data_IF_111978949314
#
_entry.id   IF_111978949314
#
_cell.length_a   1.000
_cell.length_b   1.000
_cell.length_c   1.000
_cell.angle_alpha   90.00
_cell.angle_beta   90.00
_cell.angle_gamma   90.00
#
_symmetry.space_group_name_H-M   'P 1'
#
loop_
_entity.id
_entity.type
_entity.pdbx_description
1 polymer ?
#
# COMPACT_ATOMS: atom_id res chain seq x y z
N UNK A 1 46.44 -26.76 5.50
CA UNK A 1 45.27 -25.87 6.19
C UNK A 1 43.88 -26.60 5.86
N UNK A 2 43.20 -27.42 7.17
CA UNK A 2 42.05 -28.11 7.30
C UNK A 2 40.44 -26.81 7.00
N UNK A 3 40.41 -26.72 6.09
CA UNK A 3 38.93 -25.74 6.17
C UNK A 3 38.21 -26.29 6.65
N UNK A 4 37.82 -26.03 7.88
CA UNK A 4 36.39 -26.07 9.33
C UNK A 4 34.44 -25.79 7.80
N UNK A 5 34.34 -26.90 7.37
CA UNK A 5 33.75 -26.57 6.06
C UNK A 5 32.24 -26.50 7.41
N UNK A 6 31.95 -26.67 8.53
CA UNK A 6 30.58 -26.44 8.77
C UNK A 6 31.20 -24.79 10.01
N UNK A 7 31.94 -24.94 10.37
CA UNK A 7 32.26 -23.14 10.22
C UNK A 7 31.91 -22.11 9.49
N UNK A 8 32.39 -22.69 8.54
CA UNK A 8 32.15 -21.96 7.20
C UNK A 8 30.68 -21.31 6.99
N UNK A 9 30.24 -22.55 6.72
CA UNK A 9 28.95 -22.72 6.19
C UNK A 9 27.84 -21.93 7.70
N UNK A 10 28.52 -22.44 8.86
CA UNK A 10 27.74 -21.49 10.11
C UNK A 10 27.72 -20.19 9.46
N UNK A 11 28.91 -19.55 9.19
CA UNK A 11 29.53 -17.60 8.95
C UNK A 11 28.07 -17.71 7.98
N UNK A 12 28.33 -18.27 6.70
CA UNK A 12 27.20 -17.89 5.79
C UNK A 12 25.97 -18.13 6.26
N UNK A 13 25.48 -18.67 7.11
CA UNK A 13 24.17 -19.06 7.18
C UNK A 13 23.44 -17.56 8.09
N UNK A 14 24.61 -17.04 9.19
CA UNK A 14 24.10 -16.14 9.71
C UNK A 14 24.35 -14.76 9.10
N UNK A 15 25.22 -14.60 7.75
CA UNK A 15 25.34 -13.53 6.92
C UNK A 15 23.92 -13.73 6.02
N UNK A 16 23.25 -14.61 5.56
CA UNK A 16 22.03 -14.63 4.97
C UNK A 16 21.18 -14.50 5.52
N UNK A 17 21.02 -14.81 7.17
CA UNK A 17 20.26 -14.45 7.72
C UNK A 17 19.81 -12.73 8.29
N UNK A 18 20.89 -12.66 8.59
CA UNK A 18 21.50 -10.93 8.60
C UNK A 18 20.68 -9.83 7.58
N UNK A 19 21.55 -10.18 6.71
CA UNK A 19 21.01 -9.66 5.17
C UNK A 19 19.53 -9.85 4.86
N UNK A 20 18.62 -10.84 5.10
CA UNK A 20 17.45 -10.84 5.18
C UNK A 20 16.68 -10.20 6.03
N UNK A 21 17.42 -9.91 7.42
CA UNK A 21 17.26 -9.05 8.18
C UNK A 21 17.04 -7.46 7.99
N UNK A 22 18.10 -7.32 7.43
CA UNK A 22 18.57 -5.82 6.70
C UNK A 22 17.79 -5.76 5.98
N UNK A 23 17.28 -6.53 4.78
CA UNK A 23 16.18 -6.10 3.92
C UNK A 23 14.82 -5.86 4.08
N UNK A 24 14.12 -7.02 4.81
CA UNK A 24 12.78 -6.55 5.48
C UNK A 24 12.91 -5.63 6.60
N UNK A 25 13.85 -4.91 7.11
CA UNK A 25 13.50 -4.05 7.78
C UNK A 25 13.72 -2.56 7.17
N UNK A 26 14.76 -2.52 6.15
CA UNK A 26 14.56 -1.64 4.73
C UNK A 26 13.29 -1.43 3.84
N UNK A 27 12.84 -2.79 3.49
CA UNK A 27 11.56 -2.53 2.96
C UNK A 27 10.58 -2.29 3.72
N UNK A 28 10.31 -2.47 5.09
CA UNK A 28 9.24 -1.81 6.04
C UNK A 28 9.49 -0.70 6.17
N UNK A 29 10.99 -0.48 6.26
CA UNK A 29 11.01 1.29 6.69
C UNK A 29 10.60 2.27 5.39
N UNK A 30 10.78 1.70 4.35
CA UNK A 30 10.58 2.38 3.10
C UNK A 30 8.74 2.45 2.64
N UNK A 31 8.22 1.74 3.21
CA UNK A 31 6.48 1.31 2.74
C UNK A 31 5.54 2.80 2.60
N UNK A 32 5.43 3.06 2.03
CA UNK A 32 4.27 4.50 1.73
C UNK A 32 2.69 3.42 1.32
N UNK A 33 2.07 3.79 2.36
CA UNK A 33 0.48 3.25 1.98
C UNK A 33 -0.32 4.01 1.11
N UNK A 34 -1.04 3.19 0.16
CA UNK A 34 -1.67 4.20 -0.76
C UNK A 34 -3.20 4.21 0.00
N UNK A 35 -3.59 5.63 0.24
CA UNK A 35 -5.22 5.18 0.37
C UNK A 35 -5.66 6.26 -0.38
N UNK A 36 -7.06 5.76 -0.69
CA UNK A 36 -7.46 6.65 -1.68
C UNK A 36 -8.74 7.29 -0.32
N UNK A 37 -9.47 8.39 -0.87
CA UNK A 37 -10.89 8.80 0.10
C UNK A 37 -11.96 9.49 -1.26
N UNK A 38 -12.57 8.81 -0.73
CA UNK A 38 -13.99 9.01 -1.65
C UNK A 38 -14.55 10.42 -1.46
N UNK A 39 -14.82 11.21 -2.49
CA UNK A 39 -15.91 12.48 -2.43
C UNK A 39 -16.68 12.24 -3.08
N UNK A 40 -18.28 13.35 -3.08
CA UNK A 40 -19.23 13.46 -3.95
C UNK A 40 -19.08 15.12 -4.39
N UNK A 41 -19.82 15.04 -4.84
CA UNK A 41 -19.91 16.84 -5.49
C UNK A 41 -21.88 16.34 -6.35
N UNK A 42 -22.79 16.76 -5.71
CA UNK A 42 -24.13 16.73 -6.11
C UNK A 42 -24.67 18.10 -7.38
N UNK A 43 -23.55 19.15 -7.09
CA UNK A 43 -23.82 20.45 -7.94
C UNK A 43 -23.22 21.23 -8.74
N UNK A 44 -22.95 21.84 -9.63
CA UNK A 44 -22.28 22.49 -10.21
C UNK A 44 -21.43 23.40 -9.08
N UNK A 45 -20.24 23.75 -8.45
CA UNK A 45 -20.18 24.10 -7.72
C UNK A 45 -20.30 24.28 -6.32
N UNK A 46 -20.92 22.77 -6.30
CA UNK A 46 -21.56 22.67 -5.00
C UNK A 46 -20.12 22.19 -4.09
N UNK A 47 -20.04 22.22 -2.47
CA UNK A 47 -18.83 21.73 -1.48
C UNK A 47 -18.87 20.20 -1.99
N UNK A 48 -17.78 19.97 -1.69
CA UNK A 48 -17.16 18.69 -1.72
C UNK A 48 -17.31 17.94 0.06
N UNK A 49 -18.42 16.34 -0.91
CA UNK A 49 -18.57 16.23 0.76
C UNK A 49 -18.01 14.76 1.08
N UNK A 50 -17.03 14.20 2.02
CA UNK A 50 -16.78 12.73 1.81
C UNK A 50 -17.89 11.81 2.01
N UNK A 51 -17.27 10.82 1.45
CA UNK A 51 -18.31 9.56 1.53
C UNK A 51 -18.20 8.32 2.32
N UNK A 52 -19.25 7.93 2.98
CA UNK A 52 -18.90 6.61 3.41
C UNK A 52 -19.23 5.17 2.69
N UNK A 53 -19.92 4.94 1.51
CA UNK A 53 -20.24 4.12 0.59
C UNK A 53 -19.58 4.50 -0.81
N UNK A 54 -19.58 3.05 -1.94
CA UNK A 54 -19.36 3.36 -2.73
C UNK A 54 -19.92 4.42 -3.50
N UNK A 55 -19.36 5.05 -4.36
CA UNK A 55 -19.77 5.48 -5.72
C UNK A 55 -20.76 5.11 -6.65
N UNK A 56 -22.20 5.69 -6.71
CA UNK A 56 -23.18 5.15 -7.34
C UNK A 56 -22.96 4.73 -8.74
N UNK A 57 -23.07 3.73 -9.25
CA UNK A 57 -23.14 3.09 -10.78
C UNK A 57 -22.85 3.89 -11.97
N UNK A 58 -24.41 4.90 -11.67
CA UNK A 58 -24.02 6.01 -12.84
C UNK A 58 -24.07 7.22 -12.56
N UNK A 59 -23.22 7.60 -11.18
CA UNK A 59 -22.30 8.56 -10.92
C UNK A 59 -21.20 8.35 -12.04
N UNK A 60 -20.85 9.98 -13.05
CA UNK A 60 -18.79 9.99 -13.14
C UNK A 60 -18.15 9.96 -12.39
N UNK A 61 -17.07 9.52 -12.31
CA UNK A 61 -15.72 9.11 -11.01
C UNK A 61 -14.47 10.22 -12.03
N UNK A 62 -14.32 11.12 -11.21
CA UNK A 62 -12.93 11.78 -11.46
C UNK A 62 -11.80 11.03 -10.60
N UNK A 63 -10.78 10.73 -10.59
CA UNK A 63 -9.62 10.41 -10.25
C UNK A 63 -8.30 11.58 -9.89
N UNK A 64 -7.83 11.68 -9.30
CA UNK A 64 -6.76 12.44 -8.99
C UNK A 64 -6.31 12.47 -7.43
N UNK A 65 -4.77 13.12 -7.49
CA UNK A 65 -4.17 12.72 -6.22
C UNK A 65 -3.98 14.40 -5.69
N UNK A 66 -4.10 14.63 -4.64
CA UNK A 66 -3.60 15.90 -3.75
C UNK A 66 -2.57 15.52 -2.70
N UNK A 67 -1.73 16.50 -1.55
CA UNK A 67 -1.02 16.23 -0.97
C UNK A 67 -2.02 17.09 0.34
N UNK A 68 -1.59 16.05 1.56
CA UNK A 68 -2.32 16.28 2.50
C UNK A 68 -1.29 17.53 3.20
N UNK A 69 -1.60 18.18 4.11
CA UNK A 69 -1.13 19.12 5.26
C UNK A 69 0.12 18.62 5.78
N UNK A 70 0.82 17.35 5.56
CA UNK A 70 1.86 16.79 6.38
C UNK A 70 2.80 16.34 4.92
N UNK A 71 2.38 16.61 3.44
CA UNK A 71 3.01 15.90 2.85
C UNK A 71 3.04 14.88 1.82
N UNK A 72 1.85 13.88 2.64
CA UNK A 72 1.46 12.57 2.02
C UNK A 72 0.51 12.85 1.34
N UNK A 73 1.01 11.79 -0.35
CA UNK A 73 -0.29 11.91 -1.64
C UNK A 73 -1.06 11.13 -1.16
N UNK A 74 -2.48 11.54 -1.18
CA UNK A 74 -3.65 11.26 -1.16
C UNK A 74 -4.43 10.96 -1.96
N UNK A 75 -5.05 10.01 -2.72
CA UNK A 75 -5.32 9.87 -3.80
C UNK A 75 -7.24 10.04 -4.03
N UNK A 76 -7.95 10.75 -4.54
CA UNK A 76 -9.15 11.01 -4.39
C UNK A 76 -9.79 10.64 -5.59
N UNK A 77 -11.07 9.54 -5.19
CA UNK A 77 -12.02 9.57 -5.84
C UNK A 77 -12.99 10.26 -5.84
N UNK A 78 -13.81 10.82 -6.48
CA UNK A 78 -14.57 12.27 -7.05
C UNK A 78 -16.10 11.39 -7.56
N UNK A 79 -16.81 11.49 -7.27
CA UNK A 79 -18.15 11.13 -7.53
C UNK A 79 -19.00 12.68 -8.08
N UNK A 80 -19.12 12.45 -9.34
CA UNK A 80 -19.61 13.55 -9.46
C UNK A 80 -21.41 12.92 -10.03
N UNK A 81 -22.26 13.53 -8.96
CA UNK A 81 -23.57 12.62 -9.33
C UNK A 81 -24.24 12.92 -10.40
N UNK A 82 -25.16 12.54 -11.43
CA UNK A 82 -25.48 12.78 -12.43
C UNK A 82 -27.03 13.20 -12.42
N UNK A 83 -27.85 13.56 -13.11
CA UNK A 83 -29.30 13.87 -12.98
C UNK A 83 -29.87 13.95 -14.20
N UNK A 84 -31.38 13.47 -14.18
CA UNK A 84 -31.95 13.44 -15.65
C UNK A 84 -31.81 14.91 -16.23
N UNK A 85 -31.69 14.82 -17.77
CA UNK A 85 -31.76 16.40 -18.46
C UNK A 85 -32.51 15.60 -20.25
N UNK A 86 -33.53 16.55 -20.25
CA UNK A 86 -34.39 16.52 -21.25
C UNK A 86 -35.72 15.81 -21.25
N UNK A 87 -36.32 15.46 -22.26
CA UNK A 87 -37.65 14.57 -22.31
C UNK A 87 -37.23 13.31 -22.45
N UNK A 88 -36.14 12.60 -22.17
CA UNK A 88 -35.64 11.52 -22.57
C UNK A 88 -35.01 11.11 -20.99
N UNK A 89 -35.03 11.69 -20.58
CA UNK A 89 -34.56 11.48 -18.99
C UNK A 89 -33.02 11.26 -19.16
N UNK A 90 -31.97 11.32 -20.13
CA UNK A 90 -30.68 11.00 -20.06
C UNK A 90 -30.39 11.74 -18.86
N UNK A 91 -29.56 10.56 -18.08
CA UNK A 91 -28.05 10.57 -16.71
C UNK A 91 -26.97 11.31 -17.56
N UNK A 92 -26.86 12.81 -16.97
CA UNK A 92 -25.86 13.73 -17.43
C UNK A 92 -25.46 14.17 -16.08
N UNK A 93 -24.09 14.69 -16.44
CA UNK A 93 -22.98 14.96 -15.51
C UNK A 93 -23.12 16.27 -15.55
N UNK A 94 -24.00 17.29 -14.24
CA UNK A 94 -24.35 18.77 -14.42
C UNK A 94 -22.80 19.48 -14.39
N UNK A 95 -22.23 20.33 -14.73
CA UNK A 95 -20.90 21.09 -14.78
C UNK A 95 -20.96 22.59 -14.64
N UNK A 96 -22.06 22.87 -15.38
CA UNK A 96 -22.40 24.53 -15.03
C UNK A 96 -23.70 24.96 -14.72
N UNK A 97 -23.77 26.03 -14.25
CA UNK A 97 -24.98 26.78 -14.24
C UNK A 97 -24.99 28.12 -14.56
N UNK A 98 -25.86 28.56 -14.98
CA UNK A 98 -25.43 29.66 -15.96
C UNK A 98 -26.17 31.12 -15.34
N UNK A 99 -26.12 32.32 -15.40
CA UNK A 99 -26.96 33.46 -15.01
C UNK A 99 -28.01 33.21 -15.26
N UNK A 100 -29.01 32.39 -15.63
CA UNK A 100 -30.62 32.20 -15.55
C UNK A 100 -30.66 31.53 -14.73
N UNK A 101 -30.12 30.59 -13.64
CA UNK A 101 -29.61 29.22 -13.22
C UNK A 101 -30.40 27.93 -13.90
N UNK A 102 -29.95 27.93 -15.40
CA UNK A 102 -30.10 26.86 -15.61
C UNK A 102 -29.02 26.18 -15.70
N UNK A 103 -29.20 24.53 -15.01
CA UNK A 103 -28.00 24.05 -15.28
C UNK A 103 -27.63 23.49 -16.50
N UNK A 104 -26.66 22.96 -16.76
CA UNK A 104 -26.20 22.47 -18.11
C UNK A 104 -25.32 21.35 -17.66
N UNK A 105 -25.78 19.86 -18.27
CA UNK A 105 -25.04 18.64 -18.29
C UNK A 105 -24.79 18.17 -19.73
N UNK A 106 -23.59 17.30 -19.70
CA UNK A 106 -22.92 16.58 -20.47
C UNK A 106 -22.36 15.42 -20.45
N UNK A 107 -22.50 14.39 -21.32
CA UNK A 107 -21.83 12.76 -20.74
C UNK A 107 -20.32 12.77 -20.43
N UNK A 108 -20.10 11.72 -19.55
CA UNK A 108 -19.12 12.15 -18.44
C UNK A 108 -18.25 11.51 -19.26
N UNK A 109 -17.87 11.56 -20.37
CA UNK A 109 -16.25 11.71 -21.62
C UNK A 109 -16.34 12.95 -22.09
N UNK A 110 -17.18 13.85 -21.64
CA UNK A 110 -17.34 15.19 -23.03
C UNK A 110 -16.26 15.78 -22.55
N UNK A 111 -15.67 16.75 -23.43
CA UNK A 111 -14.56 17.71 -23.48
C UNK A 111 -15.39 18.92 -22.08
N UNK A 112 -16.45 19.24 -21.65
CA UNK A 112 -17.27 19.74 -21.11
C UNK A 112 -16.92 19.30 -19.65
N UNK A 113 -17.32 17.57 -19.59
CA UNK A 113 -17.08 17.28 -18.08
C UNK A 113 -15.77 17.43 -17.79
N UNK A 114 -14.48 16.90 -18.58
CA UNK A 114 -13.04 17.01 -18.68
C UNK A 114 -12.47 18.43 -18.14
N UNK A 115 -13.07 19.60 -18.85
CA UNK A 115 -12.85 20.74 -18.21
C UNK A 115 -13.52 20.89 -16.82
N UNK A 116 -14.52 20.31 -16.60
CA UNK A 116 -15.06 21.14 -15.46
C UNK A 116 -14.59 19.99 -14.15
N UNK A 117 -14.06 18.63 -14.76
CA UNK A 117 -13.24 17.47 -13.68
C UNK A 117 -12.14 18.46 -13.06
N UNK A 118 -11.17 19.21 -14.30
CA UNK A 118 -9.86 20.13 -13.65
C UNK A 118 -9.98 21.32 -13.28
N UNK A 119 -11.32 21.79 -13.22
CA UNK A 119 -11.81 23.06 -12.15
C UNK A 119 -11.96 22.50 -10.86
N UNK A 120 -12.58 21.55 -10.63
CA UNK A 120 -12.79 20.45 -9.32
C UNK A 120 -11.79 20.36 -8.88
N UNK A 121 -10.67 19.47 -9.29
CA UNK A 121 -9.40 19.22 -9.20
C UNK A 121 -8.58 20.67 -8.65
N UNK A 122 -8.61 21.76 -9.21
CA UNK A 122 -8.14 22.82 -8.77
C UNK A 122 -8.42 24.02 -7.70
N UNK A 123 -9.42 23.53 -7.49
CA UNK A 123 -10.13 23.97 -6.26
C UNK A 123 -10.32 23.00 -4.58
N UNK A 124 -9.67 22.02 -5.29
CA UNK A 124 -10.16 20.82 -4.21
C UNK A 124 -9.09 20.89 -2.96
N UNK A 125 -9.58 21.44 -1.76
CA UNK A 125 -8.77 21.23 -0.81
C UNK A 125 -9.12 20.62 0.44
N UNK A 126 -8.32 19.59 0.30
CA UNK A 126 -8.56 18.61 1.61
C UNK A 126 -8.96 18.69 2.70
N UNK A 127 -9.61 18.69 3.63
CA UNK A 127 -10.35 19.35 4.61
C UNK A 127 -9.70 18.94 5.72
N UNK A 128 -9.43 19.54 6.88
CA UNK A 128 -8.61 19.24 8.21
C UNK A 128 -9.12 17.98 8.80
N UNK A 129 -10.23 18.01 8.99
CA UNK A 129 -10.90 17.23 9.59
C UNK A 129 -10.72 15.45 9.28
N UNK A 130 -10.64 15.77 7.51
CA UNK A 130 -9.77 14.34 6.97
C UNK A 130 -8.54 14.41 6.27
N UNK A 131 -7.59 15.13 6.98
CA UNK A 131 -6.64 15.39 6.77
C UNK A 131 -5.93 14.37 8.48
N UNK A 132 -6.76 14.94 9.08
CA UNK A 132 -6.22 14.14 10.73
C UNK A 132 -6.70 12.68 10.55
N UNK A 133 -7.63 12.19 10.33
CA UNK A 133 -8.11 10.76 9.90
C UNK A 133 -7.15 10.28 9.18
N UNK A 134 -7.11 10.69 8.02
CA UNK A 134 -5.91 10.26 7.20
C UNK A 134 -4.64 9.48 7.74
N UNK A 135 -4.52 10.95 8.36
CA UNK A 135 -2.96 10.47 9.42
C UNK A 135 -2.97 9.39 10.05
N UNK A 136 -4.16 9.02 11.19
CA UNK A 136 -4.43 8.18 11.85
C UNK A 136 -4.60 6.61 11.06
N UNK A 137 -4.94 6.98 9.85
CA UNK A 137 -5.02 5.77 9.01
C UNK A 137 -3.63 4.97 8.51
N UNK A 138 -2.92 6.01 8.06
CA UNK A 138 -1.67 6.27 7.39
C UNK A 138 -0.89 4.99 8.45
N UNK A 139 -0.68 6.32 9.33
CA UNK A 139 0.20 5.37 10.91
C UNK A 139 -0.60 4.23 11.21
N UNK A 140 -1.32 3.59 11.16
CA UNK A 140 -2.11 2.32 11.68
C UNK A 140 -1.92 1.03 10.41
N UNK A 141 -1.56 1.70 9.03
CA UNK A 141 -1.36 1.00 7.95
C UNK A 141 0.00 0.66 7.79
N UNK A 142 1.18 1.58 8.02
CA UNK A 142 2.59 1.55 8.63
C UNK A 142 2.85 0.72 9.81
N UNK A 143 2.24 0.57 10.81
CA UNK A 143 2.44 -0.14 11.72
C UNK A 143 1.75 -1.56 11.62
N UNK A 144 0.92 -1.85 11.09
CA UNK A 144 0.13 -2.87 10.89
C UNK A 144 1.39 -3.75 9.85
N UNK A 145 1.78 -3.23 8.52
CA UNK A 145 2.85 -3.74 7.63
C UNK A 145 3.70 -3.57 8.37
N UNK A 146 3.91 -3.16 9.69
CA UNK A 146 5.58 -3.39 10.38
C UNK A 146 5.38 -4.60 10.78
N UNK A 147 4.57 -4.81 11.87
CA UNK A 147 3.96 -6.18 12.04
C UNK A 147 3.63 -7.34 11.79
N UNK A 148 3.29 -7.16 10.50
CA UNK A 148 3.59 -8.33 9.36
C UNK A 148 4.37 -9.02 8.87
N UNK A 149 5.41 -7.71 8.26
CA UNK A 149 6.82 -7.74 8.19
C UNK A 149 8.01 -8.36 8.96
N UNK A 150 7.90 -7.98 10.45
CA UNK A 150 8.59 -8.92 11.58
C UNK A 150 7.91 -9.97 11.82
N UNK A 151 7.04 -10.52 11.52
CA UNK A 151 5.53 -11.56 11.86
C UNK A 151 6.90 -12.55 10.90
N UNK A 152 6.73 -11.88 9.53
CA UNK A 152 7.29 -12.81 8.92
C UNK A 152 8.46 -13.02 8.49
N UNK A 153 9.40 -11.93 8.62
CA UNK A 153 11.06 -12.48 8.94
C UNK A 153 10.90 -13.51 10.17
N UNK A 154 10.56 -13.10 11.50
CA UNK A 154 10.31 -14.22 12.41
C UNK A 154 10.08 -15.82 11.80
N UNK A 155 9.14 -15.36 11.40
CA UNK A 155 8.36 -17.54 10.72
C UNK A 155 10.30 -17.74 9.77
N UNK A 156 9.73 -17.10 8.44
CA UNK A 156 11.44 -17.10 7.78
C UNK A 156 12.55 -17.45 8.02
N UNK A 157 13.11 -16.88 9.39
CA UNK A 157 14.29 -16.94 9.79
C UNK A 157 14.24 -18.06 11.17
N UNK A 158 12.95 -18.60 11.59
CA UNK A 158 12.83 -20.07 12.01
C UNK A 158 12.87 -21.06 11.21
N UNK A 159 12.61 -21.02 9.70
CA UNK A 159 12.31 -22.03 8.64
C UNK A 159 13.95 -22.23 8.35
N UNK A 160 14.26 -21.23 8.07
CA UNK A 160 15.75 -20.88 7.39
C UNK A 160 16.76 -21.99 8.85
N UNK A 161 16.60 -21.32 9.99
CA UNK A 161 17.04 -22.43 10.72
C UNK A 161 17.07 -23.73 10.96
N UNK A 162 15.95 -23.87 10.79
CA UNK A 162 15.04 -25.29 11.37
C UNK A 162 15.87 -26.39 9.92
N UNK A 163 16.03 -25.38 8.44
CA UNK A 163 16.42 -25.82 7.26
C UNK A 163 18.08 -26.47 7.35
N UNK A 164 18.53 -25.21 8.27
CA UNK A 164 20.24 -25.12 8.59
C UNK A 164 20.41 -26.32 9.03
N UNK A 165 19.48 -26.32 10.44
CA UNK A 165 20.03 -27.48 11.44
C UNK A 165 19.28 -28.81 10.95
N UNK A 166 18.53 -29.19 10.13
CA UNK A 166 18.76 -30.27 9.26
C UNK A 166 19.80 -31.13 8.55
N UNK A 167 19.92 -30.16 7.18
CA UNK A 167 20.91 -30.23 6.68
C UNK A 167 22.74 -30.36 7.62
N UNK A 168 22.53 -30.02 8.86
CA UNK A 168 23.75 -30.03 9.46
C UNK A 168 23.54 -31.26 9.88
N UNK A 169 22.63 -32.08 10.35
CA UNK A 169 22.29 -33.57 10.84
C UNK A 169 22.39 -34.45 9.95
N UNK A 170 22.08 -34.07 8.68
CA UNK A 170 22.07 -34.63 7.50
C UNK A 170 23.30 -35.10 7.35
N UNK A 171 24.72 -33.83 6.69
CA UNK A 171 25.87 -34.07 6.73
C UNK A 171 26.61 -34.65 7.98
N UNK A 172 26.56 -34.25 9.10
CA UNK A 172 27.52 -35.18 9.98
C UNK A 172 27.02 -36.49 10.13
N UNK A 173 25.88 -36.64 10.21
CA UNK A 173 25.57 -38.33 9.81
C UNK A 173 26.41 -39.45 8.90
N UNK A 174 26.29 -38.47 7.98
CA UNK A 174 27.13 -38.97 6.60
C UNK A 174 28.35 -38.90 6.87
N UNK A 175 29.22 -38.09 7.31
CA UNK A 175 30.73 -37.81 7.93
C UNK A 175 30.81 -38.80 9.44
N UNK A 176 30.17 -39.37 10.32
CA UNK A 176 30.62 -39.89 11.42
C UNK A 176 30.81 -39.04 12.32
N UNK A 177 30.86 -37.51 12.33
CA UNK A 177 30.70 -36.40 13.42
C UNK A 177 29.90 -36.54 14.40
N UNK A 178 30.28 -36.31 15.50
CA UNK A 178 29.91 -36.48 16.90
C UNK A 178 28.93 -35.17 16.68
N UNK A 179 27.44 -35.25 17.16
CA UNK A 179 26.50 -33.68 17.84
C UNK A 179 27.60 -33.11 18.57
N UNK A 180 28.23 -31.48 18.34
CA UNK A 180 28.98 -30.73 19.04
C UNK A 180 30.12 -30.44 18.77
N UNK A 181 30.75 -31.46 17.70
CA UNK A 181 32.13 -31.38 17.33
C UNK A 181 31.71 -30.96 15.73
N UNK A 182 33.08 -30.11 15.54
CA UNK A 182 32.98 -29.70 14.01
C UNK A 182 34.27 -30.95 12.83
N UNK A 183 34.41 -31.85 13.69
CA UNK A 183 35.74 -32.81 13.18
C UNK A 183 35.01 -34.08 14.25
N UNK A 184 35.22 -34.93 13.21
CA UNK A 184 35.65 -36.59 13.77
C UNK A 184 36.69 -36.22 14.82
N UNK A 185 36.59 -36.78 15.97
CA UNK A 185 37.93 -37.26 17.12
C UNK A 185 39.09 -38.08 16.46
N UNK A 186 40.35 -37.41 16.10
CA UNK A 186 41.05 -38.44 16.08
C UNK A 186 41.79 -39.02 16.95
N UNK A 187 41.20 -40.47 17.04
CA UNK A 187 41.96 -41.68 17.63
C UNK A 187 43.71 -41.43 17.70
N UNK A 188 44.19 -40.47 18.36
CA UNK A 188 45.72 -40.56 18.46
C UNK A 188 45.94 -41.84 19.28
N UNK A 189 46.40 -43.45 18.93
CA UNK A 189 46.96 -44.22 19.26
C UNK A 189 48.37 -44.09 19.41
#
# INVERSE_FOLDING_TARGET
MNVNIFDGSRRIAYLAGGLATAGTLIFAATYDPYISVDYSIARPRGSFQRMKGACPSEAARHYFTTTSSYGKQVSIDLCLFTMPFGKNNDQLVPYKIDEKNMVWGAGSYSSEVSAYERELESRFVLPAEDSKWLEKEISHRYWDNWKESLKNLGIGLAIFAGFVWVVGWITRGFMGIPQGMDKKPSNET
#
